data_IF_220968387316
#
_entry.id   IF_220968387316
#
_cell.length_a   1.000
_cell.length_b   1.000
_cell.length_c   1.000
_cell.angle_alpha   90.00
_cell.angle_beta   90.00
_cell.angle_gamma   90.00
#
_symmetry.space_group_name_H-M   'P 1'
#
loop_
_entity.id
_entity.type
_entity.pdbx_description
1 polymer ?
#
# COMPACT_ATOMS: atom_id res chain seq x y z
N UNK A 1 -5.19 19.86 -3.25
CA UNK A 1 -4.73 18.00 -2.84
C UNK A 1 -3.71 17.89 -2.71
N UNK A 2 -2.70 17.33 -2.00
CA UNK A 2 -1.46 17.13 -2.02
C UNK A 2 -1.44 16.43 -3.06
N UNK A 3 -0.70 16.25 -4.45
CA UNK A 3 -0.38 15.33 -5.71
C UNK A 3 0.12 13.81 -4.95
N UNK A 4 -0.79 13.15 -4.90
CA UNK A 4 -0.89 11.72 -4.36
C UNK A 4 0.88 10.84 -4.56
N UNK A 5 1.37 11.67 -5.85
CA UNK A 5 2.71 11.13 -6.30
C UNK A 5 4.09 12.28 -5.55
N UNK A 6 3.30 12.84 -5.21
CA UNK A 6 4.73 14.09 -4.10
C UNK A 6 5.19 13.85 -2.98
N UNK A 7 4.54 12.60 -2.35
CA UNK A 7 4.22 12.21 -0.78
C UNK A 7 5.69 11.61 -0.35
N UNK A 8 6.55 10.36 -1.63
CA UNK A 8 7.69 10.19 -1.16
C UNK A 8 8.55 11.58 -0.81
N UNK A 9 8.97 12.66 -2.12
CA UNK A 9 9.71 13.91 -1.80
C UNK A 9 9.29 14.26 -0.38
N UNK A 10 8.36 14.83 -0.16
CA UNK A 10 7.79 15.46 0.98
C UNK A 10 7.94 14.50 2.65
N UNK A 11 7.95 13.18 2.37
CA UNK A 11 8.24 12.90 3.27
C UNK A 11 9.89 12.78 3.65
N UNK A 12 10.90 12.48 2.48
CA UNK A 12 12.38 12.55 2.80
C UNK A 12 12.24 14.52 3.08
N UNK A 13 12.17 15.05 2.44
CA UNK A 13 12.20 16.66 3.15
C UNK A 13 11.84 17.10 4.12
N UNK A 14 11.01 16.17 5.11
CA UNK A 14 10.46 16.00 6.53
C UNK A 14 11.51 15.16 7.34
N UNK A 15 12.05 14.67 6.68
CA UNK A 15 13.15 13.68 7.65
C UNK A 15 14.46 14.32 7.27
N UNK A 16 14.64 15.53 6.45
CA UNK A 16 16.04 16.09 6.25
C UNK A 16 15.79 17.42 7.46
N UNK A 17 14.74 17.78 7.71
CA UNK A 17 14.02 18.74 8.82
C UNK A 17 14.30 18.30 10.15
N UNK A 18 14.32 17.36 10.07
CA UNK A 18 14.27 16.29 11.53
C UNK A 18 15.63 16.25 11.44
N UNK A 19 16.44 16.22 10.87
CA UNK A 19 18.17 15.71 10.55
C UNK A 19 18.30 17.44 11.36
N UNK A 20 18.21 18.31 10.64
CA UNK A 20 18.30 19.84 10.84
C UNK A 20 18.20 20.13 12.44
N UNK A 21 17.06 19.68 12.81
CA UNK A 21 17.03 20.01 14.06
C UNK A 21 17.96 18.97 15.18
N UNK A 22 18.24 17.36 14.99
CA UNK A 22 18.99 16.74 16.00
C UNK A 22 20.44 17.25 15.49
N UNK A 23 20.66 18.22 15.03
CA UNK A 23 22.15 18.92 14.49
C UNK A 23 22.57 19.36 16.22
N UNK A 24 22.15 19.79 17.19
CA UNK A 24 22.29 20.31 18.28
C UNK A 24 22.92 18.97 18.91
N UNK A 25 22.48 17.97 18.79
CA UNK A 25 22.96 16.90 19.46
C UNK A 25 24.06 15.67 18.75
N UNK A 26 23.87 15.56 17.31
CA UNK A 26 24.53 14.96 16.63
C UNK A 26 25.38 15.37 15.83
N UNK A 27 26.48 14.84 15.28
CA UNK A 27 27.74 14.93 13.92
C UNK A 27 26.74 15.14 12.62
N UNK A 28 27.17 15.82 11.75
CA UNK A 28 26.08 15.62 10.48
C UNK A 28 26.39 14.49 10.12
N UNK A 29 27.46 14.06 9.17
CA UNK A 29 27.88 12.88 9.05
C UNK A 29 26.63 11.23 8.91
N UNK A 30 26.21 10.86 10.30
CA UNK A 30 25.79 10.21 10.80
C UNK A 30 24.58 10.35 10.30
N UNK A 31 23.81 11.71 10.26
CA UNK A 31 22.34 12.11 9.67
C UNK A 31 22.23 11.76 8.74
N UNK A 32 23.42 12.30 7.73
CA UNK A 32 23.42 12.23 6.35
C UNK A 32 23.26 10.69 5.71
N UNK A 33 24.27 9.64 6.37
CA UNK A 33 24.16 8.64 6.54
C UNK A 33 22.86 7.73 6.44
N UNK A 34 21.74 8.19 7.52
CA UNK A 34 20.63 7.45 7.98
C UNK A 34 19.83 8.27 6.66
N UNK A 35 19.93 9.54 6.65
CA UNK A 35 18.77 10.19 5.21
C UNK A 35 18.99 9.46 3.89
N UNK A 36 19.88 9.08 3.69
CA UNK A 36 20.53 8.39 2.37
C UNK A 36 20.05 6.66 2.26
N UNK A 37 19.82 6.24 3.26
CA UNK A 37 19.25 4.96 2.78
C UNK A 37 17.07 4.99 3.17
N UNK A 38 16.67 6.53 2.56
CA UNK A 38 15.10 6.78 2.74
C UNK A 38 15.05 6.38 1.45
N UNK A 39 15.47 6.35 -0.12
CA UNK A 39 15.14 6.17 -1.17
C UNK A 39 15.12 4.72 -1.44
N UNK A 40 16.57 3.93 -1.11
CA UNK A 40 16.51 2.14 -1.42
C UNK A 40 15.59 2.03 -0.14
N UNK A 41 14.96 2.10 0.86
CA UNK A 41 14.47 1.55 1.95
C UNK A 41 12.95 1.81 1.42
N UNK A 42 12.47 3.02 0.87
CA UNK A 42 11.34 3.22 0.15
C UNK A 42 10.55 2.57 -1.09
N UNK A 43 11.61 2.39 -1.49
CA UNK A 43 11.36 1.49 -3.27
C UNK A 43 11.23 0.05 -2.73
N UNK A 44 12.07 -0.70 -1.75
CA UNK A 44 11.35 -2.05 -1.45
C UNK A 44 10.39 -1.94 -0.83
N UNK A 45 9.82 -1.09 0.11
CA UNK A 45 8.99 -0.74 0.89
C UNK A 45 7.39 -1.00 -0.12
N UNK A 46 7.39 0.16 -1.00
CA UNK A 46 6.76 0.58 -2.22
C UNK A 46 6.51 -0.92 -2.90
N UNK A 47 7.70 -1.52 -3.41
CA UNK A 47 7.33 -2.42 -4.52
C UNK A 47 6.93 -3.84 -3.74
N UNK A 48 7.15 -4.09 -2.27
CA UNK A 48 6.46 -5.45 -1.66
C UNK A 48 5.19 -4.86 -1.97
N UNK A 49 4.55 -3.72 -1.12
CA UNK A 49 2.95 -3.37 -1.06
C UNK A 49 2.39 -3.39 -2.26
N UNK A 50 2.77 -2.78 -3.60
CA UNK A 50 2.28 -3.04 -4.39
C UNK A 50 2.09 -4.54 -5.03
N UNK A 51 3.01 -5.41 -4.97
CA UNK A 51 3.03 -6.60 -4.93
C UNK A 51 1.73 -7.68 -4.25
N UNK A 52 1.79 -6.93 -3.14
CA UNK A 52 0.79 -7.47 -2.16
C UNK A 52 -0.67 -7.21 -2.73
N UNK A 53 -0.89 -5.97 -3.19
CA UNK A 53 -2.08 -5.22 -3.31
C UNK A 53 -2.22 -6.23 -4.92
N UNK A 54 -1.58 -6.22 -5.53
CA UNK A 54 -1.59 -6.92 -6.52
C UNK A 54 -1.96 -8.23 -6.97
N UNK A 55 -1.35 -9.19 -5.27
CA UNK A 55 -1.76 -10.75 -5.83
C UNK A 55 -0.69 -11.15 -6.09
N UNK A 56 0.29 -10.36 -6.10
CA UNK A 56 1.65 -11.32 -7.42
C UNK A 56 2.72 -11.42 -6.28
N UNK A 57 3.76 -12.41 -6.56
CA UNK A 57 5.12 -12.83 -5.83
C UNK A 57 6.20 -11.62 -5.94
N UNK A 58 6.59 -10.62 -5.01
CA UNK A 58 7.40 -10.00 -5.39
C UNK A 58 8.90 -10.61 -6.12
N UNK A 59 9.22 -9.96 -7.11
CA UNK A 59 10.84 -10.26 -7.68
C UNK A 59 12.19 -9.55 -7.18
N UNK A 60 12.08 -8.89 -5.49
CA UNK A 60 13.31 -8.26 -5.89
C UNK A 60 12.68 -6.92 -6.44
N UNK A 61 13.89 -5.93 -5.48
CA UNK A 61 13.46 -4.37 -5.86
C UNK A 61 13.49 -4.11 -6.84
N UNK A 62 14.11 -3.76 -7.34
CA UNK A 62 14.62 -3.69 -9.14
C UNK A 62 13.41 -4.05 -9.74
N UNK A 63 12.85 -5.19 -10.06
CA UNK A 63 11.84 -5.45 -10.81
C UNK A 63 10.30 -4.97 -10.19
N UNK A 64 10.67 -5.26 -8.63
CA UNK A 64 9.04 -4.61 -8.21
C UNK A 64 9.15 -2.77 -8.49
N UNK A 65 10.10 -2.32 -8.29
CA UNK A 65 10.27 -0.89 -9.14
C UNK A 65 9.29 -0.59 -10.37
N UNK A 66 9.99 -1.30 -11.58
CA UNK A 66 9.42 -1.72 -12.68
C UNK A 66 8.05 -1.91 -13.35
N UNK A 67 7.75 -2.35 -11.95
CA UNK A 67 6.11 -2.34 -12.40
C UNK A 67 5.30 -1.56 -11.29
N UNK A 68 5.85 -1.06 -10.31
CA UNK A 68 5.44 0.39 -9.63
C UNK A 68 5.32 1.21 -10.87
N UNK A 69 6.67 1.12 -11.50
CA UNK A 69 6.34 2.61 -12.32
C UNK A 69 5.36 2.13 -13.47
N UNK A 70 4.98 1.00 -14.42
CA UNK A 70 4.34 0.79 -15.13
C UNK A 70 2.93 1.17 -14.29
N UNK A 71 2.49 0.45 -13.34
CA UNK A 71 1.21 0.73 -12.92
C UNK A 71 0.69 2.22 -12.41
N UNK A 72 1.97 2.86 -11.91
CA UNK A 72 1.47 4.88 -11.80
C UNK A 72 1.16 5.04 -13.35
N UNK A 73 2.24 4.69 -14.39
CA UNK A 73 1.88 4.86 -16.49
C UNK A 73 0.48 5.00 -16.36
N UNK A 74 0.05 3.34 -16.14
CA UNK A 74 -1.50 2.97 -16.93
C UNK A 74 -2.55 3.79 -15.50
N UNK A 75 -2.29 4.10 -14.28
CA UNK A 75 -3.47 4.80 -13.57
C UNK A 75 -3.57 6.05 -13.75
N UNK A 76 -2.34 6.70 -14.29
CA UNK A 76 -2.51 8.26 -14.86
C UNK A 76 -3.00 8.16 -16.27
N UNK A 77 -2.92 7.50 -17.22
CA UNK A 77 -3.86 6.88 -18.27
C UNK A 77 -4.85 7.30 -18.15
N UNK A 78 -4.97 5.83 -17.90
CA UNK A 78 -6.49 5.32 -17.40
C UNK A 78 -7.63 6.65 -16.52
N UNK A 79 -6.85 6.98 -15.83
CA UNK A 79 -7.41 8.16 -14.76
C UNK A 79 -8.53 7.46 -14.14
N UNK A 80 -8.38 6.33 -13.65
CA UNK A 80 -8.70 5.36 -12.77
C UNK A 80 -8.65 5.33 -11.09
N UNK A 81 -9.39 4.93 -10.41
CA UNK A 81 -8.84 5.38 -8.68
C UNK A 81 -8.21 3.82 -8.35
N UNK A 82 -7.30 4.07 -7.21
CA UNK A 82 -6.19 2.98 -7.03
C UNK A 82 -6.88 1.82 -6.43
N UNK A 83 -8.15 2.00 -5.52
CA UNK A 83 -9.41 0.84 -5.63
C UNK A 83 -9.40 -0.07 -6.88
N UNK A 84 -10.06 0.38 -7.93
CA UNK A 84 -10.50 0.14 -8.93
C UNK A 84 -8.97 -0.55 -9.70
N UNK A 85 -8.45 0.02 -9.97
CA UNK A 85 -7.58 -0.63 -10.22
C UNK A 85 -6.81 -1.87 -9.50
N UNK A 86 -6.16 -1.37 -8.30
CA UNK A 86 -5.81 -2.88 -7.76
C UNK A 86 -7.21 -4.56 -7.99
N UNK A 87 -8.13 -3.87 -7.61
CA UNK A 87 -8.98 -4.64 -7.98
C UNK A 87 -9.09 -5.73 -9.53
N UNK A 88 -9.25 -4.58 -10.47
CA UNK A 88 -9.16 -4.81 -11.66
C UNK A 88 -8.00 -6.21 -12.41
N UNK A 89 -6.98 -5.44 -11.62
CA UNK A 89 -5.19 -6.09 -11.84
C UNK A 89 -4.78 -7.24 -10.92
N UNK A 90 -5.45 -7.48 -9.84
CA UNK A 90 -5.13 -8.40 -8.97
C UNK A 90 -5.03 -9.59 -9.86
N UNK A 91 -3.59 -9.90 -9.61
CA UNK A 91 -3.74 -11.69 -10.17
C UNK A 91 -2.80 -11.63 -11.29
N UNK A 92 -2.31 -10.40 -11.76
CA UNK A 92 -2.04 -9.92 -12.74
C UNK A 92 -3.21 -10.26 -14.32
N UNK A 93 -4.44 -10.36 -13.66
CA UNK A 93 -5.92 -10.11 -15.37
C UNK A 93 -6.03 -8.59 -15.49
N UNK A 94 -6.49 -8.60 -16.32
CA UNK A 94 -6.81 -7.77 -17.57
C UNK A 94 -5.95 -6.99 -17.58
N UNK A 95 -4.72 -6.63 -17.64
CA UNK A 95 -3.42 -5.88 -18.02
C UNK A 95 -3.29 -6.05 -19.66
N UNK A 96 -3.05 -4.77 -19.89
CA UNK A 96 -3.04 -4.91 -21.23
C UNK A 96 -1.69 -3.82 -21.71
N UNK A 97 -0.70 -3.85 -23.03
CA UNK A 97 -0.07 -2.96 -23.25
C UNK A 97 1.56 -3.26 -22.33
N UNK A 98 2.20 -2.02 -21.86
CA UNK A 98 3.27 -1.88 -21.22
C UNK A 98 3.23 -2.63 -20.00
N UNK A 99 1.70 -2.54 -18.97
CA UNK A 99 1.73 -3.22 -17.92
C UNK A 99 1.64 -4.65 -18.22
N UNK A 100 0.60 -5.50 -19.19
CA UNK A 100 0.81 -6.84 -18.99
C UNK A 100 2.23 -7.45 -19.81
N UNK A 101 3.01 -6.45 -20.44
CA UNK A 101 4.53 -6.86 -20.43
C UNK A 101 5.48 -7.35 -19.27
N UNK A 102 4.94 -6.26 -18.08
CA UNK A 102 5.89 -6.05 -16.77
C UNK A 102 5.10 -7.51 -16.12
N UNK A 103 3.95 -7.68 -16.17
CA UNK A 103 3.05 -8.38 -15.02
C UNK A 103 3.21 -9.94 -15.75
N UNK A 104 3.54 -10.04 -16.99
CA UNK A 104 4.00 -11.75 -17.71
C UNK A 104 4.91 -12.06 -17.07
N UNK A 105 6.10 -11.28 -16.58
CA UNK A 105 6.93 -12.38 -15.84
C UNK A 105 6.66 -12.42 -14.29
N UNK A 106 5.51 -12.04 -13.63
CA UNK A 106 5.46 -12.43 -12.46
C UNK A 106 4.27 -13.39 -12.00
N UNK A 107 4.18 -14.28 -11.20
CA UNK A 107 3.51 -15.12 -10.36
C UNK A 107 2.38 -15.00 -9.82
N UNK A 108 1.22 -15.34 -9.92
CA UNK A 108 0.33 -14.66 -8.95
C UNK A 108 0.64 -15.41 -7.34
N UNK A 109 0.22 -14.56 -6.15
CA UNK A 109 0.18 -15.27 -5.12
C UNK A 109 -0.34 -16.20 -4.78
N UNK A 110 -0.70 -17.74 -4.32
CA UNK A 110 -1.42 -18.31 -4.00
C UNK A 110 -3.09 -18.26 -3.30
N UNK A 111 -4.34 -18.55 -4.39
CA UNK A 111 -5.33 -18.34 -3.93
C UNK A 111 -5.56 -16.94 -4.06
N UNK A 112 -4.72 -15.94 -4.87
CA UNK A 112 -4.68 -14.59 -4.91
C UNK A 112 -6.43 -14.13 -5.48
N UNK A 113 -7.01 -15.12 -5.88
CA UNK A 113 -8.13 -14.61 -6.58
C UNK A 113 -9.24 -15.79 -6.07
N UNK A 114 -9.26 -16.51 -4.75
CA UNK A 114 -9.97 -17.27 -4.65
C UNK A 114 -11.08 -17.12 -3.24
N UNK A 115 -10.63 -15.80 -2.83
CA UNK A 115 -12.16 -15.23 -2.09
C UNK A 115 -13.16 -14.81 -2.70
N UNK A 116 -14.13 -14.52 -2.95
CA UNK A 116 -16.03 -14.28 -3.47
C UNK A 116 -15.59 -12.80 -3.74
N UNK A 117 -14.66 -11.49 -2.59
CA UNK A 117 -15.21 -10.25 -3.12
C UNK A 117 -14.19 -10.06 -4.07
N UNK A 118 -13.21 -10.55 -5.31
CA UNK A 118 -12.76 -10.39 -6.20
C UNK A 118 -13.43 -11.22 -7.59
N UNK A 119 -14.63 -11.26 -7.26
CA UNK A 119 -15.82 -11.53 -8.05
C UNK A 119 -17.10 -11.05 -8.26
N UNK A 120 -17.44 -10.20 -7.23
CA UNK A 120 -18.34 -9.24 -6.91
C UNK A 120 -18.87 -8.29 -7.79
N UNK A 121 -17.62 -7.48 -8.26
CA UNK A 121 -17.48 -6.41 -9.37
C UNK A 121 -17.49 -4.87 -8.72
N UNK A 122 -17.25 -5.04 -7.44
CA UNK A 122 -17.53 -3.78 -6.78
C UNK A 122 -16.22 -3.63 -5.84
N UNK A 123 -15.20 -2.91 -5.81
CA UNK A 123 -13.85 -2.77 -4.96
C UNK A 123 -14.83 -2.15 -3.74
N UNK A 124 -14.08 -1.73 -3.09
CA UNK A 124 -14.24 -1.26 -1.33
C UNK A 124 -13.50 0.18 -1.45
N UNK A 125 -14.21 1.20 -1.84
CA UNK A 125 -13.67 2.70 -1.67
C UNK A 125 -13.63 3.37 -0.38
N UNK A 126 -13.09 4.40 -0.10
CA UNK A 126 -13.40 5.32 0.92
C UNK A 126 -13.63 6.64 0.00
N UNK A 127 -14.50 6.91 -0.73
CA UNK A 127 -14.71 8.52 -1.29
C UNK A 127 -15.15 9.40 -0.31
N UNK A 128 -14.84 10.48 -0.57
CA UNK A 128 -15.44 11.41 0.49
C UNK A 128 -16.82 11.56 0.64
N UNK A 129 -17.46 11.54 -0.69
CA UNK A 129 -18.79 12.11 -0.55
C UNK A 129 -19.80 10.26 -0.18
N UNK A 130 -18.96 9.50 -0.37
CA UNK A 130 -19.57 8.20 0.67
C UNK A 130 -19.34 8.41 2.31
N UNK A 131 -18.29 8.72 2.06
CA UNK A 131 -17.64 8.97 3.30
C UNK A 131 -18.63 9.80 4.46
N UNK A 132 -19.26 11.24 3.60
CA UNK A 132 -20.05 12.12 4.13
C UNK A 132 -21.58 11.77 4.18
N UNK A 133 -21.56 10.74 3.36
CA UNK A 133 -23.13 9.65 3.38
C UNK A 133 -23.56 9.28 4.50
N UNK A 134 -22.11 8.22 5.12
CA UNK A 134 -22.34 7.45 6.10
C UNK A 134 -22.45 8.09 7.42
N UNK A 135 -21.69 9.90 7.24
CA UNK A 135 -21.57 10.27 8.88
C UNK A 135 -23.11 11.01 9.02
N UNK A 136 -23.78 11.59 7.52
CA UNK A 136 -25.06 12.24 7.28
C UNK A 136 -26.14 11.14 7.82
N UNK A 137 -26.19 9.70 8.05
CA UNK A 137 -26.75 8.69 8.08
C UNK A 137 -26.94 9.03 9.96
N UNK A 138 -25.68 9.02 10.86
CA UNK A 138 -25.66 8.90 12.19
C UNK A 138 -25.67 10.18 12.52
N UNK A 139 -25.75 11.70 11.73
CA UNK A 139 -25.93 13.26 12.29
C UNK A 139 -27.67 13.14 12.25
N UNK A 140 -28.02 13.05 11.22
CA UNK A 140 -29.40 13.47 10.80
C UNK A 140 -30.58 12.40 11.67
N UNK A 141 -30.36 11.15 11.25
CA UNK A 141 -31.06 10.04 11.94
C UNK A 141 -30.78 8.91 13.17
N UNK A 142 -29.48 9.24 13.35
CA UNK A 142 -29.13 8.37 14.44
C UNK A 142 -29.04 6.83 14.28
N UNK A 143 -28.49 6.65 12.91
CA UNK A 143 -28.49 5.61 12.15
C UNK A 143 -27.41 5.19 11.84
N UNK A 144 -26.96 3.91 12.77
CA UNK A 144 -25.39 3.64 12.59
C UNK A 144 -25.34 2.84 11.69
N UNK A 145 -26.42 1.85 11.12
CA UNK A 145 -25.94 0.70 10.47
C UNK A 145 -24.98 0.65 9.13
N UNK A 146 -25.41 1.45 8.25
CA UNK A 146 -25.08 2.26 7.21
C UNK A 146 -23.01 1.71 7.46
N UNK A 147 -22.68 2.78 8.85
CA UNK A 147 -21.83 2.46 9.29
C UNK A 147 -20.67 1.01 9.29
N UNK A 148 -21.40 0.79 10.09
CA UNK A 148 -21.41 -0.72 10.72
C UNK A 148 -21.52 -1.96 9.55
N UNK A 149 -22.08 -1.70 7.94
CA UNK A 149 -22.14 -2.16 7.02
C UNK A 149 -20.71 -2.23 6.35
N UNK A 150 -20.67 -0.96 6.19
CA UNK A 150 -19.18 0.04 5.73
C UNK A 150 -18.35 -1.04 6.12
N UNK A 151 -17.99 -0.94 7.28
CA UNK A 151 -16.55 -1.39 8.56
C UNK A 151 -16.88 -2.99 7.72
N UNK A 152 -17.82 -3.69 8.42
CA UNK A 152 -17.82 -5.58 7.27
C UNK A 152 -17.41 -5.46 6.04
N UNK A 153 -17.80 -4.74 5.01
CA UNK A 153 -17.28 -4.78 3.53
C UNK A 153 -16.18 -4.65 3.78
N UNK A 154 -15.49 -3.48 4.32
CA UNK A 154 -14.06 -3.65 4.22
C UNK A 154 -13.02 -4.62 5.29
N UNK A 155 -13.39 -5.02 6.20
CA UNK A 155 -13.03 -6.64 6.61
C UNK A 155 -12.88 -7.29 5.96
N UNK A 156 -14.23 -7.54 5.33
CA UNK A 156 -14.29 -9.12 4.49
C UNK A 156 -13.56 -8.67 3.04
N UNK A 157 -12.89 -7.28 2.75
CA UNK A 157 -11.97 -7.23 1.65
C UNK A 157 -10.38 -6.94 2.07
N UNK A 158 -10.38 -6.79 3.53
CA UNK A 158 -8.75 -7.20 3.85
C UNK A 158 -8.81 -9.19 3.86
N UNK A 159 -9.50 -9.36 4.73
CA UNK A 159 -9.24 -10.88 4.86
C UNK A 159 -9.55 -11.57 2.79
N UNK A 160 -10.23 -10.97 2.10
CA UNK A 160 -9.61 -11.22 0.67
C UNK A 160 -8.19 -11.06 0.33
N UNK A 161 -7.08 -9.79 0.57
CA UNK A 161 -6.13 -9.47 0.83
C UNK A 161 -5.03 -10.27 1.18
N UNK A 162 -5.49 -11.13 2.12
CA UNK A 162 -4.67 -11.57 3.41
C UNK A 162 -3.47 -11.20 3.78
N UNK A 163 -2.41 -11.21 4.81
CA UNK A 163 -1.36 -10.97 5.59
C UNK A 163 -0.55 -9.85 4.78
N UNK A 164 -0.64 -8.53 5.47
CA UNK A 164 0.20 -7.72 4.77
C UNK A 164 1.46 -7.86 4.94
N UNK A 165 2.46 -7.20 4.27
CA UNK A 165 3.55 -7.81 4.10
C UNK A 165 4.33 -6.99 5.72
N UNK A 166 5.34 -7.44 6.14
CA UNK A 166 6.04 -6.90 7.43
C UNK A 166 6.63 -5.52 6.93
N UNK A 167 6.47 -4.58 8.24
CA UNK A 167 7.12 -3.21 8.08
C UNK A 167 8.36 -3.40 8.33
N UNK A 168 9.57 -3.02 7.61
CA UNK A 168 10.42 -3.20 7.76
C UNK A 168 11.68 -2.17 9.11
N UNK A 169 10.76 -1.01 9.57
CA UNK A 169 11.02 -0.59 10.29
C UNK A 169 11.02 -1.03 11.73
N UNK A 170 10.48 -2.37 11.82
CA UNK A 170 10.15 -3.04 13.47
C UNK A 170 11.25 -4.89 13.67
N UNK A 171 12.41 -4.51 13.97
CA UNK A 171 13.29 -5.48 14.56
C UNK A 171 12.38 -6.01 15.90
N UNK A 172 11.53 -7.45 14.94
CA UNK A 172 10.95 -8.52 16.28
C UNK A 172 12.49 -9.21 16.71
N UNK A 173 12.79 -8.80 17.97
CA UNK A 173 14.04 -9.68 18.71
C UNK A 173 13.57 -10.77 18.97
N UNK A 174 13.39 -11.91 17.85
CA UNK A 174 13.43 -13.34 18.10
C UNK A 174 14.63 -13.74 19.06
N UNK A 175 14.41 -13.49 20.29
CA UNK A 175 15.44 -13.83 21.15
C UNK A 175 15.06 -13.26 23.05
N UNK A 176 14.35 -13.92 23.30
CA UNK A 176 14.18 -14.27 25.38
C UNK A 176 13.00 -14.86 25.36
N UNK A 177 13.03 -16.52 24.71
CA UNK A 177 12.41 -17.73 25.75
C UNK A 177 12.98 -17.44 26.88
N UNK A 178 12.67 -16.71 28.23
CA UNK A 178 13.04 -16.89 29.38
C UNK A 178 12.27 -18.19 30.37
N UNK A 179 12.86 -19.23 30.59
CA UNK A 179 12.45 -20.72 31.20
C UNK A 179 13.16 -20.29 32.61
N UNK A 180 11.81 -19.93 33.32
CA UNK A 180 12.33 -19.26 34.91
C UNK A 180 12.58 -21.53 35.76
N UNK A 181 14.10 -21.25 36.38
CA UNK A 181 14.10 -23.04 37.21
C UNK A 181 12.71 -22.74 37.74
#
# INVERSE_FOLDING_TARGET
LYAFGRQPEALHWNCGQLAVALRALVEAEPLITAMNRFGPLYAEAIGRRWCWRLGLKSRGVEADSELVSACERSLREEKIQPDEFFYRHRGGRNANGALADVMAAYVPAPGALDHDYWNRNQPETMLIDEVETLWSAIADRDDWKPLHDKISRLRDAAEAHGDSPAPLGYSVDEGSVNTPN
#
